data_IF_694032265278
#
_entry.id   IF_694032265278
#
_cell.length_a   1.000
_cell.length_b   1.000
_cell.length_c   1.000
_cell.angle_alpha   90.00
_cell.angle_beta   90.00
_cell.angle_gamma   90.00
#
_symmetry.space_group_name_H-M   'P 1'
#
loop_
_entity.id
_entity.type
_entity.pdbx_description
1 polymer ?
#
# COMPACT_ATOMS: atom_id res chain seq x y z
N UNK A 1 21.27 -8.71 -2.67
CA UNK A 1 19.91 -9.14 -2.61
C UNK A 1 20.51 -10.56 -3.66
N UNK A 2 19.58 -11.70 -3.34
CA UNK A 2 20.33 -12.68 -4.24
C UNK A 2 19.47 -12.80 -5.32
N UNK A 3 20.02 -14.14 -6.30
CA UNK A 3 19.55 -14.05 -7.78
C UNK A 3 18.32 -14.90 -7.67
N UNK A 4 17.33 -14.98 -8.18
CA UNK A 4 16.47 -16.00 -7.77
C UNK A 4 15.88 -16.49 -9.29
N UNK A 5 15.65 -17.90 -9.56
CA UNK A 5 14.48 -18.11 -10.85
C UNK A 5 13.36 -17.90 -11.21
N UNK A 6 12.47 -17.88 -10.14
CA UNK A 6 11.37 -17.00 -10.00
C UNK A 6 10.68 -15.79 -9.32
N UNK A 7 10.13 -14.71 -9.81
CA UNK A 7 10.19 -13.69 -8.70
C UNK A 7 8.43 -13.59 -9.34
N UNK A 8 8.15 -12.91 -7.68
CA UNK A 8 6.14 -12.93 -8.05
C UNK A 8 5.97 -11.75 -7.03
N UNK A 9 5.28 -10.43 -8.11
CA UNK A 9 4.33 -9.41 -7.30
C UNK A 9 3.28 -10.15 -6.94
N UNK A 10 2.55 -9.51 -5.71
CA UNK A 10 1.18 -9.31 -5.47
C UNK A 10 1.05 -8.61 -4.29
N UNK A 11 0.07 -8.58 -3.65
CA UNK A 11 -0.19 -7.68 -2.87
C UNK A 11 -0.58 -6.54 -3.52
N UNK A 12 -0.96 -6.17 -4.59
CA UNK A 12 -1.11 -5.47 -5.32
C UNK A 12 -2.39 -4.42 -5.66
N UNK A 13 -2.35 -3.64 -3.96
CA UNK A 13 -3.50 -2.84 -3.66
C UNK A 13 -3.65 -1.20 -4.21
N UNK A 14 -5.00 -1.57 -4.45
CA UNK A 14 -5.53 -0.05 -5.26
C UNK A 14 -6.79 0.70 -4.40
N UNK A 15 -6.82 2.01 -4.93
CA UNK A 15 -7.68 2.31 -4.34
C UNK A 15 -9.03 1.92 -4.51
N UNK A 16 -9.84 1.61 -5.20
CA UNK A 16 -10.88 0.60 -5.68
C UNK A 16 -10.71 -0.62 -4.91
N UNK A 17 -11.18 -0.93 -4.16
CA UNK A 17 -11.05 -2.85 -3.79
C UNK A 17 -11.63 -3.61 -5.00
N UNK A 18 -10.83 -4.60 -5.11
CA UNK A 18 -10.88 -5.97 -6.17
C UNK A 18 -10.41 -5.14 -7.59
N UNK A 19 -9.84 -4.19 -7.62
CA UNK A 19 -9.58 -3.79 -9.18
C UNK A 19 -7.89 -3.51 -9.23
N UNK A 20 -7.58 -3.23 -10.22
CA UNK A 20 -6.06 -3.55 -10.78
C UNK A 20 -6.10 -2.79 -12.53
N UNK A 21 -4.95 -1.70 -12.22
CA UNK A 21 -4.72 -1.25 -13.45
C UNK A 21 -3.31 -1.23 -13.67
N UNK A 22 -2.54 -1.52 -14.58
CA UNK A 22 -0.96 -1.17 -14.82
C UNK A 22 -0.94 -1.18 -16.61
N UNK A 23 -0.19 -0.38 -16.74
CA UNK A 23 0.68 -0.10 -18.23
C UNK A 23 2.07 -1.07 -18.09
N UNK A 24 2.93 -1.12 -17.13
CA UNK A 24 4.62 -1.51 -17.06
C UNK A 24 4.23 -2.04 -15.77
N UNK A 25 5.17 -2.86 -16.08
CA UNK A 25 6.23 -3.91 -14.87
C UNK A 25 7.28 -4.22 -15.21
N UNK A 26 7.99 -3.64 -15.24
CA UNK A 26 9.57 -4.09 -14.89
C UNK A 26 10.23 -4.02 -13.81
N UNK A 27 11.55 -5.21 -14.26
CA UNK A 27 12.99 -5.55 -13.39
C UNK A 27 13.55 -5.75 -13.07
N UNK A 28 14.47 -4.69 -12.21
CA UNK A 28 15.81 -4.28 -12.44
C UNK A 28 16.37 -4.58 -11.77
N UNK A 29 18.31 -4.27 -12.04
CA UNK A 29 19.28 -5.16 -11.39
C UNK A 29 20.33 -3.45 -11.57
N UNK A 30 20.04 -2.57 -10.63
CA UNK A 30 21.07 -1.55 -10.39
C UNK A 30 20.25 -0.73 -11.74
N UNK A 31 20.94 -0.46 -13.04
CA UNK A 31 20.22 0.33 -13.50
C UNK A 31 19.82 -0.46 -14.46
N UNK A 32 19.93 -1.38 -15.23
CA UNK A 32 19.71 -2.85 -16.05
C UNK A 32 18.30 -3.08 -15.83
N UNK A 33 17.30 -2.90 -17.38
CA UNK A 33 16.30 -4.21 -16.81
C UNK A 33 16.84 -5.41 -17.16
N UNK A 34 16.01 -6.41 -16.29
CA UNK A 34 16.41 -7.55 -16.64
C UNK A 34 15.24 -8.62 -16.94
N UNK A 35 13.79 -8.38 -17.10
CA UNK A 35 12.59 -8.73 -17.02
C UNK A 35 12.67 -9.65 -18.83
N UNK A 36 13.41 -8.83 -19.62
CA UNK A 36 12.92 -9.12 -20.99
C UNK A 36 13.35 -10.48 -21.45
N UNK A 37 13.63 -11.06 -20.98
CA UNK A 37 13.82 -12.53 -21.12
C UNK A 37 13.23 -13.75 -20.06
N UNK A 38 12.23 -12.93 -19.53
CA UNK A 38 11.73 -14.06 -18.47
C UNK A 38 10.07 -14.00 -19.21
N UNK A 39 9.87 -15.12 -19.10
CA UNK A 39 8.13 -15.74 -19.01
C UNK A 39 7.29 -15.06 -18.01
N UNK A 40 6.00 -14.13 -18.82
CA UNK A 40 5.61 -13.72 -17.56
C UNK A 40 4.11 -14.28 -17.55
N UNK A 41 3.76 -15.02 -16.04
CA UNK A 41 2.39 -15.06 -16.11
C UNK A 41 1.51 -14.60 -15.16
N UNK A 42 0.31 -14.46 -15.25
CA UNK A 42 -0.54 -14.26 -14.26
C UNK A 42 -1.73 -15.36 -13.73
N UNK A 43 -1.43 -15.23 -12.18
CA UNK A 43 -2.53 -15.95 -11.79
C UNK A 43 -4.30 -16.09 -12.21
N UNK A 44 -4.70 -14.86 -12.53
CA UNK A 44 -6.36 -14.52 -13.26
C UNK A 44 -5.32 -13.84 -14.32
N UNK A 45 -6.59 -14.24 -15.71
CA UNK A 45 -6.33 -13.41 -16.89
C UNK A 45 -6.74 -11.67 -16.83
N UNK A 46 -5.61 -11.17 -17.26
CA UNK A 46 -6.28 -9.34 -17.55
C UNK A 46 -7.19 -9.05 -18.62
N UNK A 47 -7.95 -8.40 -18.57
CA UNK A 47 -8.58 -7.62 -19.82
C UNK A 47 -7.02 -6.60 -20.59
N UNK A 48 -6.58 -6.98 -21.60
CA UNK A 48 -5.30 -6.35 -22.26
C UNK A 48 -4.55 -7.77 -22.59
N UNK A 49 -3.18 -7.64 -22.69
CA UNK A 49 -2.11 -8.47 -23.02
C UNK A 49 -1.04 -8.25 -21.69
N UNK A 50 -0.70 -9.57 -21.49
CA UNK A 50 0.57 -9.72 -20.28
C UNK A 50 1.66 -9.08 -21.31
N UNK A 51 2.05 -9.37 -22.40
CA UNK A 51 3.15 -8.68 -23.24
C UNK A 51 2.99 -6.50 -23.31
N UNK A 52 1.86 -6.12 -22.97
CA UNK A 52 2.11 -4.74 -22.72
C UNK A 52 2.55 -4.50 -21.22
N UNK A 53 2.57 -5.19 -20.23
CA UNK A 53 3.35 -4.50 -19.17
C UNK A 53 4.93 -5.28 -19.53
N UNK A 54 5.57 -5.04 -20.91
CA UNK A 54 6.92 -5.05 -20.84
C UNK A 54 7.50 -4.34 -22.18
N UNK A 55 6.29 -3.42 -23.11
CA UNK A 55 6.50 -2.91 -24.43
C UNK A 55 7.09 -1.72 -23.71
N UNK A 56 7.00 -1.38 -22.81
CA UNK A 56 7.32 0.34 -22.81
C UNK A 56 6.43 1.24 -23.41
N UNK A 57 5.25 1.11 -23.09
CA UNK A 57 4.43 1.77 -23.74
C UNK A 57 3.32 1.91 -22.69
N UNK A 58 2.96 3.51 -22.01
CA UNK A 58 1.91 3.61 -21.18
C UNK A 58 0.56 3.32 -21.86
N UNK A 59 0.16 3.56 -23.11
CA UNK A 59 -1.36 3.50 -23.81
C UNK A 59 -1.47 2.35 -23.66
N UNK A 60 -0.87 1.06 -23.52
CA UNK A 60 -1.23 -0.36 -23.31
C UNK A 60 -1.28 -0.84 -21.62
N UNK A 61 -1.86 -1.80 -21.75
CA UNK A 61 -1.69 -2.17 -20.12
C UNK A 61 -2.88 -3.60 -20.02
N UNK A 62 -2.67 -4.07 -18.77
CA UNK A 62 -3.30 -4.53 -18.04
C UNK A 62 -4.41 -4.35 -17.10
N UNK A 63 -5.82 -5.14 -17.25
CA UNK A 63 -6.81 -4.50 -16.13
C UNK A 63 -7.90 -5.81 -15.82
N UNK A 64 -7.58 -5.84 -14.61
CA UNK A 64 -8.52 -6.68 -14.00
C UNK A 64 -9.73 -5.52 -12.95
N UNK A 65 -10.88 -6.11 -13.76
CA UNK A 65 -12.22 -5.41 -12.69
C UNK A 65 -12.90 -5.78 -11.67
N UNK A 66 -11.84 -7.41 -11.08
CA UNK A 66 -12.74 -7.63 -9.70
C UNK A 66 -11.53 -8.71 -9.54
N UNK A 67 -11.06 -8.78 -8.24
CA UNK A 67 -9.84 -9.42 -7.54
C UNK A 67 -8.55 -9.27 -8.15
N UNK A 68 -8.38 -7.53 -8.58
CA UNK A 68 -7.12 -7.46 -9.06
C UNK A 68 -6.01 -7.79 -7.80
N UNK A 69 -6.44 -7.26 -6.33
CA UNK A 69 -5.27 -7.08 -5.48
C UNK A 69 -5.12 -8.96 -4.96
N UNK A 70 -5.85 -9.92 -5.41
CA UNK A 70 -5.31 -11.62 -5.06
C UNK A 70 -4.47 -11.69 -6.54
N UNK A 71 -4.50 -10.93 -7.73
CA UNK A 71 -3.73 -11.04 -8.99
C UNK A 71 -2.00 -11.58 -8.47
N UNK A 72 -1.64 -12.20 -8.71
CA UNK A 72 -0.25 -12.43 -8.48
C UNK A 72 0.64 -12.77 -10.21
N UNK A 73 1.65 -12.06 -10.26
CA UNK A 73 2.31 -11.63 -11.25
C UNK A 73 3.63 -12.71 -10.72
N UNK A 74 4.10 -13.71 -11.94
CA UNK A 74 5.10 -14.55 -11.73
C UNK A 74 5.57 -13.73 -13.24
N UNK A 75 7.22 -14.15 -12.64
CA UNK A 75 8.62 -13.50 -14.10
C UNK A 75 9.08 -15.29 -13.55
N UNK A 76 9.44 -16.10 -14.62
CA UNK A 76 9.90 -17.10 -14.39
C UNK A 76 11.29 -16.73 -15.44
N UNK A 77 12.36 -16.82 -14.57
CA UNK A 77 13.05 -16.60 -15.28
C UNK A 77 14.40 -17.16 -16.28
N UNK A 78 14.97 -17.87 -17.62
CA UNK A 78 15.27 -18.81 -18.09
C UNK A 78 16.76 -19.16 -16.63
N UNK A 79 17.55 -18.01 -16.73
CA UNK A 79 18.51 -17.82 -15.92
C UNK A 79 18.24 -17.07 -14.69
N UNK A 80 18.71 -17.50 -13.33
CA UNK A 80 18.72 -16.62 -12.13
C UNK A 80 18.51 -15.30 -12.09
N UNK A 81 18.12 -14.83 -11.89
CA UNK A 81 18.64 -12.80 -11.81
C UNK A 81 18.07 -12.07 -10.35
N UNK A 82 19.17 -11.38 -10.24
CA UNK A 82 19.38 -10.93 -9.17
C UNK A 82 18.24 -9.32 -9.40
N UNK A 83 17.47 -9.06 -8.98
CA UNK A 83 16.28 -8.06 -8.67
C UNK A 83 16.42 -7.18 -7.57
N UNK A 84 16.35 -5.94 -7.93
CA UNK A 84 16.78 -4.62 -6.51
C UNK A 84 16.22 -3.36 -6.77
N UNK A 85 15.12 -3.21 -7.77
CA UNK A 85 14.15 -2.50 -7.81
C UNK A 85 13.12 -2.51 -9.31
N UNK A 86 12.49 -2.41 -9.30
CA UNK A 86 11.01 -1.92 -10.41
C UNK A 86 10.90 -0.78 -10.66
N UNK A 87 10.26 -1.00 -12.13
CA UNK A 87 9.30 0.20 -12.67
C UNK A 87 7.89 -0.33 -13.10
N UNK A 88 6.95 0.78 -12.71
CA UNK A 88 5.54 0.41 -12.42
C UNK A 88 4.98 1.30 -13.36
N UNK A 89 3.98 1.06 -14.40
CA UNK A 89 3.44 1.78 -15.35
C UNK A 89 2.23 2.43 -14.96
N UNK A 90 1.50 3.41 -15.05
CA UNK A 90 0.10 3.96 -14.52
C UNK A 90 -0.64 4.39 -16.01
N UNK A 91 -2.08 3.76 -16.31
CA UNK A 91 -2.46 4.33 -17.41
C UNK A 91 -3.51 5.28 -17.48
N UNK A 92 -4.95 4.80 -17.04
CA UNK A 92 -6.38 5.56 -17.14
C UNK A 92 -6.81 6.19 -15.90
N UNK A 93 -6.17 5.66 -14.78
CA UNK A 93 -7.25 5.97 -13.50
C UNK A 93 -6.37 5.82 -11.95
N UNK A 94 -6.50 6.69 -11.17
CA UNK A 94 -5.84 6.67 -10.04
C UNK A 94 -6.97 5.78 -8.95
N UNK A 95 -7.80 5.44 -9.37
CA UNK A 95 -8.78 4.25 -8.76
C UNK A 95 -8.18 3.15 -8.82
N UNK A 96 -7.28 2.88 -9.36
CA UNK A 96 -7.04 1.31 -10.07
C UNK A 96 -5.32 1.28 -10.02
N UNK A 97 -5.08 2.38 -9.98
CA UNK A 97 -3.49 2.21 -9.03
C UNK A 97 -3.12 1.32 -8.36
N UNK A 98 -2.15 0.58 -8.74
CA UNK A 98 -1.36 -0.11 -7.19
C UNK A 98 -0.68 1.26 -6.27
N UNK A 99 -1.02 1.43 -4.89
CA UNK A 99 0.16 2.04 -3.94
C UNK A 99 1.11 1.53 -3.29
N UNK A 100 1.05 -0.20 -3.28
CA UNK A 100 1.66 -0.61 -2.86
C UNK A 100 1.83 -1.93 -3.47
N UNK A 101 2.98 -3.02 -3.25
CA UNK A 101 2.85 -4.06 -3.39
C UNK A 101 4.06 -5.51 -2.89
N UNK A 102 3.80 -6.10 -2.83
CA UNK A 102 5.30 -7.06 -2.36
C UNK A 102 5.93 -7.49 -3.61
N UNK A 103 7.55 -7.79 -3.52
CA UNK A 103 7.95 -8.99 -4.34
C UNK A 103 8.48 -9.85 -3.89
N UNK A 104 8.35 -11.00 -4.27
CA UNK A 104 9.22 -11.64 -3.46
C UNK A 104 10.28 -12.83 -4.79
N UNK A 105 11.31 -13.44 -4.58
CA UNK A 105 12.33 -14.29 -5.03
C UNK A 105 12.17 -15.28 -4.45
N UNK A 106 12.43 -16.76 -5.14
CA UNK A 106 12.89 -17.87 -4.71
C UNK A 106 12.70 -18.74 -6.08
N UNK A 107 13.72 -20.35 -6.04
CA UNK A 107 14.34 -20.70 -6.66
C UNK A 107 12.77 -22.27 -7.18
N UNK A 108 12.28 -22.43 -6.24
CA UNK A 108 11.00 -23.40 -6.41
C UNK A 108 9.53 -22.63 -6.59
N UNK A 109 9.00 -23.78 -7.28
CA UNK A 109 7.74 -23.25 -8.25
C UNK A 109 6.29 -23.39 -7.52
N UNK A 110 6.11 -23.88 -6.27
CA UNK A 110 4.84 -24.31 -5.71
C UNK A 110 4.07 -23.32 -4.68
N UNK A 111 2.95 -22.41 -4.84
CA UNK A 111 2.40 -21.82 -3.84
C UNK A 111 1.57 -21.12 -4.59
N UNK A 112 0.23 -21.68 -4.11
CA UNK A 112 -1.06 -20.01 -4.18
C UNK A 112 -1.38 -19.79 -2.64
N UNK A 113 -0.28 -19.63 -1.85
CA UNK A 113 -0.27 -19.40 -0.85
C UNK A 113 1.41 -18.95 0.06
N UNK A 114 0.97 -18.21 0.99
CA UNK A 114 2.60 -18.20 1.87
C UNK A 114 3.54 -19.67 1.92
N UNK A 115 3.72 -19.71 0.95
CA UNK A 115 5.06 -21.19 0.70
C UNK A 115 5.84 -20.71 1.15
N UNK A 116 6.83 -21.69 2.08
CA UNK A 116 8.62 -21.83 2.59
C UNK A 116 9.56 -21.42 1.28
N UNK A 117 9.13 -21.26 -0.08
CA UNK A 117 9.41 -21.40 -0.87
C UNK A 117 10.56 -19.90 -2.13
N UNK A 118 10.00 -18.57 -1.21
CA UNK A 118 10.55 -17.55 -1.44
C UNK A 118 11.27 -17.23 0.01
N UNK A 119 12.11 -16.90 -0.65
CA UNK A 119 13.59 -16.28 0.54
C UNK A 119 13.67 -14.74 0.91
N UNK A 120 13.23 -14.17 -0.26
CA UNK A 120 13.75 -12.45 -0.63
C UNK A 120 12.24 -12.49 -0.95
N UNK A 121 12.19 -11.35 0.43
CA UNK A 121 10.65 -10.42 0.48
C UNK A 121 11.05 -9.33 0.19
N UNK A 122 10.53 -8.01 -0.58
CA UNK A 122 10.54 -6.72 -0.99
C UNK A 122 9.65 -6.49 -0.86
N UNK A 123 9.34 -4.81 -0.17
CA UNK A 123 8.00 -4.45 0.23
C UNK A 123 8.30 -2.75 -1.02
N UNK A 124 7.30 -2.75 -1.43
CA UNK A 124 7.45 -1.38 -2.61
C UNK A 124 6.51 0.05 -2.35
N UNK A 125 6.49 0.82 -2.20
CA UNK A 125 5.03 2.22 -2.38
C UNK A 125 5.91 2.75 -3.40
N UNK A 126 4.51 2.66 -4.29
CA UNK A 126 4.48 3.06 -5.73
C UNK A 126 3.97 4.50 -5.70
N UNK A 127 3.23 5.39 -4.67
CA UNK A 127 3.56 6.76 -4.61
C UNK A 127 2.17 7.12 -5.18
N UNK A 128 2.46 7.98 -6.06
CA UNK A 128 1.79 8.99 -6.58
C UNK A 128 1.07 8.68 -8.02
N UNK A 129 -0.29 8.59 -8.59
CA UNK A 129 -0.59 8.54 -9.72
C UNK A 129 -0.11 9.59 -10.76
N UNK A 130 0.26 9.10 -11.69
CA UNK A 130 0.41 10.09 -13.04
C UNK A 130 0.34 9.67 -13.88
N UNK A 131 -1.09 10.07 -14.64
CA UNK A 131 -1.68 9.15 -15.50
C UNK A 131 -0.33 9.14 -16.68
N UNK A 132 -0.96 8.23 -17.62
CA UNK A 132 0.42 7.40 -18.66
C UNK A 132 2.12 7.65 -18.47
N UNK A 133 2.38 7.76 -17.37
CA UNK A 133 3.43 7.58 -16.67
C UNK A 133 4.05 6.65 -16.29
N UNK A 134 5.33 6.16 -16.11
CA UNK A 134 6.13 5.16 -15.65
C UNK A 134 6.68 6.18 -14.20
N UNK A 135 6.83 5.17 -12.73
CA UNK A 135 7.63 5.44 -11.95
C UNK A 135 9.17 5.95 -12.10
N UNK A 136 10.09 6.31 -11.84
CA UNK A 136 11.00 5.69 -11.56
C UNK A 136 11.81 4.62 -10.93
N UNK A 137 12.87 4.45 -11.05
CA UNK A 137 13.53 2.89 -10.88
C UNK A 137 13.30 3.04 -8.99
N UNK A 138 12.35 2.16 -8.62
CA UNK A 138 11.70 2.37 -7.28
C UNK A 138 12.72 1.46 -6.72
N UNK A 139 13.32 1.67 -5.61
CA UNK A 139 13.85 0.18 -4.67
C UNK A 139 13.44 -0.01 -3.36
N UNK A 140 13.49 -1.30 -3.21
CA UNK A 140 13.10 -1.63 -1.90
C UNK A 140 13.00 -0.75 -1.09
N UNK A 141 11.94 -0.56 0.01
CA UNK A 141 12.20 0.14 1.32
C UNK A 141 12.26 -0.88 1.82
N UNK A 142 13.90 -0.35 2.96
CA UNK A 142 14.67 -0.91 4.02
C UNK A 142 13.70 -1.90 4.62
N UNK A 143 13.77 -3.20 5.35
CA UNK A 143 12.84 -3.86 6.12
C UNK A 143 13.41 -2.96 7.07
N UNK A 144 12.34 -2.74 7.79
CA UNK A 144 12.22 -2.03 9.14
C UNK A 144 12.84 -3.24 10.48
N UNK A 145 13.75 -3.63 10.92
CA UNK A 145 13.92 -5.18 11.44
C UNK A 145 12.73 -5.67 12.74
N UNK A 146 12.11 -4.49 13.30
CA UNK A 146 11.22 -4.95 14.16
C UNK A 146 9.61 -5.23 13.73
N UNK A 147 9.33 -4.87 12.76
CA UNK A 147 8.16 -5.67 12.12
C UNK A 147 8.66 -5.96 10.57
N UNK A 148 8.43 -7.31 10.23
CA UNK A 148 7.93 -7.64 8.78
C UNK A 148 6.31 -6.64 8.57
N UNK A 149 6.87 -5.92 7.74
CA UNK A 149 5.45 -5.57 6.72
C UNK A 149 4.62 -6.08 6.81
N UNK A 150 3.68 -6.94 7.32
CA UNK A 150 2.56 -8.05 7.02
C UNK A 150 1.63 -7.73 5.85
N UNK A 151 1.22 -8.29 5.13
CA UNK A 151 0.36 -8.42 4.16
C UNK A 151 -0.76 -7.37 4.13
N UNK A 152 -1.05 -7.56 5.46
CA UNK A 152 -2.29 -6.34 5.73
C UNK A 152 -1.52 -4.60 5.81
N UNK A 153 -0.06 -4.79 6.23
CA UNK A 153 0.72 -3.25 6.55
C UNK A 153 0.25 -2.57 5.16
N UNK A 154 0.71 -3.58 3.57
CA UNK A 154 0.73 -3.16 2.33
C UNK A 154 -0.88 -2.70 1.50
N UNK A 155 -1.86 -3.54 2.52
CA UNK A 155 -2.97 -3.48 1.92
C UNK A 155 -4.12 -2.14 2.31
N UNK A 156 -3.04 -1.39 3.11
CA UNK A 156 -3.42 -0.51 4.23
C UNK A 156 -2.74 0.77 3.69
N UNK A 157 -3.17 1.66 2.41
CA UNK A 157 -2.37 2.72 2.48
C UNK A 157 -0.90 3.17 2.55
N UNK A 158 -0.22 3.11 1.67
CA UNK A 158 1.18 3.90 1.64
C UNK A 158 1.21 5.03 1.42
N UNK A 159 0.57 6.39 2.44
CA UNK A 159 0.90 7.62 1.62
C UNK A 159 1.71 8.54 2.65
N UNK A 160 1.92 9.84 2.30
CA UNK A 160 2.42 10.40 2.96
C UNK A 160 2.02 11.62 3.74
N UNK A 161 1.02 11.28 4.23
CA UNK A 161 -0.21 12.08 4.99
C UNK A 161 -0.16 11.51 6.19
N UNK A 162 -0.41 12.86 7.59
CA UNK A 162 -0.53 12.91 8.96
C UNK A 162 -2.18 12.95 8.97
N UNK A 163 -2.38 12.58 9.71
CA UNK A 163 -3.19 13.07 10.53
C UNK A 163 -3.78 12.55 12.09
N UNK A 164 -3.62 14.24 12.42
CA UNK A 164 -3.26 13.90 14.33
C UNK A 164 -4.87 13.76 15.09
N UNK A 165 -4.89 13.61 15.97
CA UNK A 165 -6.11 13.19 16.64
C UNK A 165 -5.70 13.57 18.11
N UNK A 166 -6.98 13.94 18.83
CA UNK A 166 -7.19 14.53 19.84
C UNK A 166 -8.08 14.08 20.76
N UNK A 167 -8.25 12.98 21.99
CA UNK A 167 -9.37 12.33 22.62
C UNK A 167 -9.59 13.34 23.82
N UNK A 168 -10.46 14.09 24.31
CA UNK A 168 -10.42 14.76 25.73
C UNK A 168 -12.15 14.47 26.10
N UNK A 169 -11.56 14.24 27.33
CA UNK A 169 -13.39 14.22 28.20
C UNK A 169 -13.69 15.67 28.70
N UNK A 170 -15.06 16.04 28.88
CA UNK A 170 -14.90 17.10 29.47
C UNK A 170 -15.13 16.99 30.91
N UNK A 171 -14.27 17.98 31.61
CA UNK A 171 -14.66 18.45 33.52
C UNK A 171 -15.92 17.93 34.18
N UNK A 172 -16.32 17.19 34.51
CA UNK A 172 -17.76 17.67 35.80
C UNK A 172 -17.10 17.89 37.05
N UNK A 173 -18.03 19.03 37.42
CA UNK A 173 -19.02 19.50 37.07
C UNK A 173 -19.06 20.42 35.74
N UNK A 174 -19.85 20.59 34.71
CA UNK A 174 -19.21 21.60 33.85
C UNK A 174 -18.91 22.80 34.30
N UNK A 175 -17.69 23.60 33.59
CA UNK A 175 -17.07 24.94 34.02
C UNK A 175 -17.51 25.64 33.09
N UNK A 176 -17.75 27.38 33.05
CA UNK A 176 -17.69 28.17 32.25
C UNK A 176 -16.41 29.25 32.03
N UNK A 177 -15.49 28.99 30.90
CA UNK A 177 -15.72 28.15 30.14
C UNK A 177 -15.43 26.68 29.96
N UNK A 178 -15.30 25.70 29.26
CA UNK A 178 -15.57 24.34 29.38
C UNK A 178 -14.08 23.82 29.64
N UNK A 179 -13.91 23.17 30.97
CA UNK A 179 -12.20 22.08 31.12
C UNK A 179 -12.40 21.16 30.12
N UNK A 180 -11.40 21.01 29.75
CA UNK A 180 -10.82 19.19 28.92
C UNK A 180 -9.86 18.84 29.48
N UNK A 181 -10.22 17.60 30.29
CA UNK A 181 -9.37 16.78 30.18
C UNK A 181 -8.52 15.62 29.21
N UNK A 182 -7.37 15.56 28.94
CA UNK A 182 -6.73 14.02 27.81
C UNK A 182 -7.19 13.17 28.21
N UNK A 183 -7.94 12.26 27.67
CA UNK A 183 -8.73 11.15 28.08
C UNK A 183 -7.98 9.64 26.99
N UNK A 184 -7.57 8.59 27.75
CA UNK A 184 -7.69 7.34 27.11
C UNK A 184 -8.65 6.86 25.91
N UNK A 185 -8.06 6.26 24.62
CA UNK A 185 -9.41 5.65 24.22
C UNK A 185 -8.33 4.61 23.27
N UNK A 186 -9.25 3.58 22.48
CA UNK A 186 -8.69 2.47 21.29
C UNK A 186 -9.44 3.97 20.20
N UNK A 187 -8.17 4.57 19.14
CA UNK A 187 -8.02 5.44 18.26
C UNK A 187 -8.59 4.56 16.74
N UNK A 188 -9.77 4.86 15.86
CA UNK A 188 -9.50 4.35 14.71
C UNK A 188 -9.62 5.23 13.62
N UNK A 189 -8.95 4.53 12.98
CA UNK A 189 -9.10 5.36 11.19
C UNK A 189 -9.58 4.79 10.27
N UNK A 190 -10.83 5.33 9.92
CA UNK A 190 -11.61 4.36 8.62
C UNK A 190 -11.96 5.40 7.54
N UNK A 191 -11.79 4.71 6.00
CA UNK A 191 -11.47 5.65 5.00
C UNK A 191 -13.27 5.77 4.49
N UNK A 192 -13.05 6.75 4.10
CA UNK A 192 -14.91 7.45 3.44
C UNK A 192 -15.45 6.44 2.63
N UNK A 193 -14.67 6.26 1.63
CA UNK A 193 -15.18 5.42 0.37
C UNK A 193 -16.12 4.77 0.39
N UNK A 194 -15.31 3.54 1.51
CA UNK A 194 -15.69 2.31 1.67
C UNK A 194 -15.69 1.27 3.10
N UNK A 195 -16.00 2.85 3.88
CA UNK A 195 -16.31 2.46 5.59
C UNK A 195 -15.00 1.10 5.93
N UNK A 196 -13.86 1.04 5.33
CA UNK A 196 -12.62 -0.23 5.65
C UNK A 196 -12.26 0.47 6.81
N UNK A 197 -12.14 -0.30 7.92
CA UNK A 197 -10.77 -0.13 9.23
C UNK A 197 -9.52 0.15 8.87
N UNK A 198 -8.69 1.29 8.62
CA UNK A 198 -7.52 1.42 7.78
C UNK A 198 -6.17 0.97 9.37
N UNK A 199 -6.38 1.59 10.45
CA UNK A 199 -5.68 1.35 11.52
C UNK A 199 -6.49 1.53 12.69
N UNK A 200 -6.12 1.04 13.84
CA UNK A 200 -6.57 1.13 15.23
C UNK A 200 -5.63 1.14 15.95
N UNK A 201 -5.16 1.90 16.94
CA UNK A 201 -4.00 2.31 17.97
C UNK A 201 -5.15 2.46 19.49
N UNK A 202 -4.29 2.48 20.06
CA UNK A 202 -4.43 2.50 21.23
C UNK A 202 -3.62 3.60 22.24
N UNK A 203 -4.06 4.87 22.42
CA UNK A 203 -3.73 6.09 23.12
C UNK A 203 -3.64 6.44 24.04
N UNK A 204 -2.75 6.20 24.94
CA UNK A 204 -3.10 6.33 26.37
C UNK A 204 -3.46 7.67 27.12
N UNK A 205 -2.68 8.81 26.31
CA UNK A 205 -3.25 10.31 26.90
C UNK A 205 -3.83 10.49 25.80
N UNK A 206 -4.67 10.05 25.07
CA UNK A 206 -5.54 10.94 24.24
C UNK A 206 -5.29 11.28 22.94
N UNK A 207 -3.82 11.48 22.65
CA UNK A 207 -3.09 12.47 21.89
C UNK A 207 -2.20 11.36 20.99
N UNK A 208 -2.41 11.74 19.51
CA UNK A 208 -1.42 11.29 18.66
C UNK A 208 -2.11 11.37 17.11
N UNK A 209 -1.02 10.55 16.27
CA UNK A 209 -1.41 10.82 14.81
C UNK A 209 -1.72 9.63 13.93
N UNK A 210 -2.07 9.24 13.07
CA UNK A 210 -1.95 8.41 12.09
C UNK A 210 -0.98 8.62 10.83
N UNK A 211 0.30 8.00 11.00
CA UNK A 211 1.18 8.51 9.87
C UNK A 211 1.05 7.83 8.59
N UNK A 212 1.91 8.19 7.45
CA UNK A 212 1.72 7.56 5.92
C UNK A 212 0.49 7.10 5.46
N UNK A 213 -1.19 7.93 5.71
CA UNK A 213 -1.90 8.09 5.17
C UNK A 213 -2.29 8.44 3.87
N UNK A 214 -2.90 7.87 2.81
CA UNK A 214 -2.73 7.92 1.68
C UNK A 214 -4.10 9.60 1.45
N UNK A 215 -3.04 10.81 1.05
CA UNK A 215 -3.71 12.25 0.80
C UNK A 215 -5.00 12.43 -0.08
N UNK A 216 -5.11 10.77 -0.99
CA UNK A 216 -5.89 11.17 -2.32
C UNK A 216 -7.48 10.68 -1.64
N UNK A 217 -7.97 10.13 -0.12
CA UNK A 217 -9.04 10.08 0.45
C UNK A 217 -8.86 10.58 1.74
N UNK A 218 -10.51 10.93 1.75
CA UNK A 218 -11.09 11.25 2.90
C UNK A 218 -11.17 10.27 4.24
N UNK A 219 -11.11 10.53 5.21
CA UNK A 219 -11.32 9.51 6.62
C UNK A 219 -12.09 10.02 7.93
N UNK A 220 -12.59 9.40 8.03
CA UNK A 220 -13.38 9.39 9.56
C UNK A 220 -12.24 8.65 10.49
N UNK A 221 -12.28 9.51 11.84
CA UNK A 221 -11.61 8.85 13.08
C UNK A 221 -12.57 8.89 14.44
N UNK A 222 -12.24 7.84 14.67
CA UNK A 222 -13.47 7.26 15.87
C UNK A 222 -12.61 6.88 17.01
N UNK A 223 -13.13 7.48 18.25
CA UNK A 223 -12.31 7.10 19.71
C UNK A 223 -13.36 5.88 19.90
N UNK A 224 -12.70 4.62 20.85
CA UNK A 224 -13.63 3.85 21.67
C UNK A 224 -13.18 3.44 22.62
N UNK A 225 -14.01 4.50 23.51
CA UNK A 225 -13.56 4.76 24.82
C UNK A 225 -13.56 3.07 25.80
N UNK A 226 -12.42 2.99 26.32
CA UNK A 226 -12.66 1.39 27.42
C UNK A 226 -13.45 1.41 28.48
N UNK A 227 -14.03 2.48 29.00
CA UNK A 227 -14.88 2.15 30.31
C UNK A 227 -16.27 2.02 30.04
N UNK A 228 -16.40 2.77 28.86
CA UNK A 228 -18.14 2.90 28.60
C UNK A 228 -18.53 1.74 27.00
N UNK A 229 -17.13 1.33 26.68
CA UNK A 229 -17.48 0.94 25.57
C UNK A 229 -18.37 2.59 24.41
N UNK A 230 -18.59 3.49 24.82
CA UNK A 230 -19.28 4.16 23.63
C UNK A 230 -18.01 4.33 22.45
N UNK A 231 -18.88 5.06 21.63
CA UNK A 231 -17.87 5.46 20.01
C UNK A 231 -18.05 6.89 19.93
N UNK A 232 -17.13 7.38 20.06
CA UNK A 232 -17.37 9.05 19.49
C UNK A 232 -17.00 9.33 18.22
N UNK A 233 -17.50 9.95 16.86
CA UNK A 233 -16.45 10.54 16.31
C UNK A 233 -15.65 11.78 16.45
N UNK A 234 -14.51 11.60 16.19
CA UNK A 234 -13.14 12.86 17.21
C UNK A 234 -13.31 13.63 15.51
N UNK A 235 -13.01 13.47 14.22
CA UNK A 235 -13.07 13.59 13.58
C UNK A 235 -13.88 13.42 11.94
N UNK A 236 -14.17 13.85 11.45
CA UNK A 236 -14.94 13.27 10.05
C UNK A 236 -14.36 14.01 8.55
N UNK A 237 -14.85 13.29 7.12
CA UNK A 237 -13.85 13.67 6.45
C UNK A 237 -13.01 14.09 5.82
N UNK A 238 -12.01 13.97 7.33
CA UNK A 238 -10.65 14.36 7.02
C UNK A 238 -9.46 14.16 6.00
N UNK A 239 -9.34 14.76 5.27
CA UNK A 239 -8.14 14.65 4.17
C UNK A 239 -7.19 15.05 4.56
N UNK A 240 -5.84 13.84 4.98
CA UNK A 240 -4.52 13.85 5.93
C UNK A 240 -3.49 14.80 5.53
N UNK A 241 -2.91 15.66 6.05
CA UNK A 241 -2.47 16.79 5.91
C UNK A 241 -0.83 16.41 5.11
N UNK A 242 -0.25 17.04 3.90
CA UNK A 242 1.02 16.96 3.91
C UNK A 242 2.00 17.15 4.99
N UNK A 243 2.88 16.01 4.46
CA UNK A 243 3.94 15.89 6.01
C UNK A 243 4.70 17.56 5.34
N UNK A 244 5.49 18.24 6.38
CA UNK A 244 5.57 19.44 5.94
C UNK A 244 6.97 19.18 5.05
N UNK A 245 7.18 19.62 3.96
CA UNK A 245 8.02 19.39 3.14
C UNK A 245 9.68 19.04 3.88
N UNK A 246 10.46 17.86 3.18
CA UNK A 246 11.62 18.06 3.37
C UNK A 246 12.28 19.67 3.01
N UNK A 247 12.76 20.06 4.24
CA UNK A 247 14.01 21.08 4.35
C UNK A 247 15.13 20.22 3.48
N UNK A 248 15.70 21.06 2.81
CA UNK A 248 16.69 20.26 2.42
C UNK A 248 18.06 20.13 3.00
#
# INVERSE_FOLDING_TARGET
>A
MAAHKYWRALALTAATPATLEISEFHLYNGTTRVDAAATLTASAAPSGALANLKDDNTGTGCYWASGGESVVLTWTFPTPQNVDGIVVGARTTIARWPTALQLHGGDVTTGTGPSPEYIEHQCYGLGRFVSATKTGILRPLPSNPHKPLQTKDLLICPGIGRIPFEVVREVLPRTDPKTYLPQAATVRLERDIDGKVIRQVWSPTGVGAFEFVDENFTYTVTAIYPETGMRAVIADRIKPQGHPEFVE
#
